data_IF_863920951460
#
_entry.id   IF_863920951460
#
_cell.length_a   1.000
_cell.length_b   1.000
_cell.length_c   1.000
_cell.angle_alpha   90.00
_cell.angle_beta   90.00
_cell.angle_gamma   90.00
#
_symmetry.space_group_name_H-M   'P 1'
#
loop_
_entity.id
_entity.type
_entity.pdbx_description
1 polymer ?
#
# COMPACT_ATOMS: atom_id res chain seq x y z
N UNK A 1 3.04 -7.97 -4.41
CA UNK A 1 1.29 -7.83 -3.62
C UNK A 1 0.86 -9.14 -4.48
N UNK A 2 0.37 -9.80 -3.64
CA UNK A 2 -0.08 -10.72 -4.00
C UNK A 2 -1.51 -10.79 -4.13
N UNK A 3 -2.79 -11.92 -4.63
CA UNK A 3 -4.11 -11.22 -4.98
C UNK A 3 -4.96 -11.47 -3.49
N UNK A 4 -4.16 -11.67 -2.63
CA UNK A 4 -5.04 -11.65 -1.14
C UNK A 4 -4.50 -10.14 -0.09
N UNK A 5 -4.06 -9.51 -0.75
CA UNK A 5 -3.10 -8.45 0.00
C UNK A 5 -4.16 -7.21 -0.36
N UNK A 6 -4.77 -6.97 1.28
CA UNK A 6 -5.93 -5.72 0.82
C UNK A 6 -5.43 -4.66 1.37
N UNK A 7 -4.28 -4.24 1.96
CA UNK A 7 -3.85 -2.99 2.21
C UNK A 7 -2.14 -2.98 1.30
N UNK A 8 -1.69 -1.92 1.29
CA UNK A 8 -0.14 -1.66 0.99
C UNK A 8 0.39 -0.35 1.79
N UNK A 9 1.25 -0.67 2.39
CA UNK A 9 1.57 0.85 3.15
C UNK A 9 2.82 0.82 2.28
N UNK A 10 2.87 2.50 1.65
CA UNK A 10 3.84 3.57 1.24
C UNK A 10 4.40 4.08 2.20
N UNK A 11 5.59 4.04 2.59
CA UNK A 11 6.46 5.06 2.56
C UNK A 11 7.44 5.85 1.53
N UNK A 12 8.00 6.42 1.51
CA UNK A 12 8.96 7.11 0.78
C UNK A 12 9.89 6.97 -0.11
N UNK A 13 9.64 5.33 -0.19
CA UNK A 13 10.88 4.13 -1.17
C UNK A 13 10.09 3.39 -1.96
N UNK A 14 8.36 3.66 -2.04
CA UNK A 14 7.32 2.78 -3.26
C UNK A 14 7.69 3.30 -4.42
N UNK A 15 8.45 1.87 -5.32
CA UNK A 15 8.65 1.77 -6.35
C UNK A 15 8.08 1.41 -6.93
N UNK A 16 7.75 1.83 -8.59
CA UNK A 16 6.57 2.47 -9.62
C UNK A 16 6.56 1.37 -10.07
N UNK A 17 7.26 -0.16 -10.10
CA UNK A 17 6.54 -1.47 -10.09
C UNK A 17 5.47 -1.81 -9.09
N UNK A 18 5.37 -1.71 -8.00
CA UNK A 18 4.32 -2.49 -6.52
C UNK A 18 3.70 -1.01 -6.88
N UNK A 19 3.85 0.45 -6.82
CA UNK A 19 2.27 1.34 -7.20
C UNK A 19 1.38 0.73 -8.25
N UNK A 20 2.32 0.50 -9.32
CA UNK A 20 1.26 -0.11 -10.75
C UNK A 20 0.71 -1.31 -10.39
N UNK A 21 1.55 -2.18 -9.65
CA UNK A 21 0.46 -3.55 -9.38
C UNK A 21 -0.24 -3.25 -8.00
N UNK A 22 -0.67 -2.49 -7.14
CA UNK A 22 -1.25 -2.05 -6.53
C UNK A 22 -2.48 -1.51 -6.78
N UNK A 23 -2.72 -0.74 -8.32
CA UNK A 23 -3.41 0.20 -8.68
C UNK A 23 -3.80 -1.17 -9.59
N UNK A 24 -3.31 -1.25 -10.54
CA UNK A 24 -3.62 -3.05 -11.18
C UNK A 24 -5.00 -3.44 -10.47
N UNK A 25 -4.73 -3.88 -9.37
CA UNK A 25 -5.12 -4.78 -8.21
C UNK A 25 -6.21 -4.37 -7.67
N UNK A 26 -6.50 -2.80 -7.59
CA UNK A 26 -7.54 -1.88 -6.95
C UNK A 26 -7.28 -2.54 -5.34
N UNK A 27 -5.72 -2.64 -5.05
CA UNK A 27 -5.33 -2.71 -4.05
C UNK A 27 -5.20 -1.22 -2.72
N UNK A 28 -5.92 -0.89 -1.97
CA UNK A 28 -5.51 0.46 -1.40
C UNK A 28 -4.07 0.71 -0.46
N UNK A 29 -3.60 1.66 -0.87
CA UNK A 29 -2.65 1.98 -0.90
C UNK A 29 -2.45 2.84 0.64
N UNK A 30 -1.99 2.97 1.65
CA UNK A 30 -2.23 3.31 3.40
C UNK A 30 -0.67 3.97 3.03
N UNK A 31 -0.59 5.27 4.25
CA UNK A 31 0.61 5.89 4.18
C UNK A 31 0.99 5.51 5.64
N UNK A 32 2.58 5.08 5.58
CA UNK A 32 2.73 4.50 7.14
C UNK A 32 2.10 5.40 8.24
N UNK A 33 1.88 7.01 7.97
CA UNK A 33 1.60 7.92 9.30
C UNK A 33 -0.29 7.46 8.91
N UNK A 34 -0.94 6.84 7.95
CA UNK A 34 -2.24 6.69 8.07
C UNK A 34 -2.51 4.92 9.00
N UNK A 35 -1.36 4.42 9.19
CA UNK A 35 -1.04 3.19 9.35
C UNK A 35 -1.18 3.17 10.94
N UNK A 36 -0.07 4.17 11.57
CA UNK A 36 0.30 4.17 12.68
C UNK A 36 -0.90 4.76 13.59
N UNK A 37 -2.14 5.84 12.59
CA UNK A 37 -3.18 6.14 13.48
C UNK A 37 -4.12 5.17 13.34
N UNK A 38 -4.44 3.66 12.73
CA UNK A 38 -4.82 2.86 13.19
C UNK A 38 -4.89 2.11 14.45
N UNK A 39 -3.07 1.56 14.36
CA UNK A 39 -2.80 1.19 15.72
C UNK A 39 -3.00 1.70 16.97
N UNK A 40 -3.51 3.16 16.97
CA UNK A 40 -3.84 3.96 17.97
C UNK A 40 -5.04 4.05 18.76
#
# INVERSE_FOLDING_TARGET
ISSKTSYVVAGDNMGPSKRTKAENLGITIVSEQEFLLILK
#
